data_IF_612532741821
#
_entry.id   IF_612532741821
#
_cell.length_a   1.000
_cell.length_b   1.000
_cell.length_c   1.000
_cell.angle_alpha   90.00
_cell.angle_beta   90.00
_cell.angle_gamma   90.00
#
_symmetry.space_group_name_H-M   'P 1'
#
loop_
_entity.id
_entity.type
_entity.pdbx_description
1 polymer ?
#
# COMPACT_ATOMS: atom_id res chain seq x y z
N UNK A 1 4.43 -11.80 -6.37
CA UNK A 1 4.15 -11.96 -4.46
C UNK A 1 2.87 -11.78 -4.32
N UNK A 2 2.49 -12.04 -2.69
CA UNK A 2 1.41 -11.58 -2.09
C UNK A 2 1.28 -10.57 -1.84
N UNK A 3 0.06 -10.01 -2.00
CA UNK A 3 -0.85 -8.35 -1.42
C UNK A 3 -1.37 -9.21 -0.17
N UNK A 4 -2.20 -8.14 0.57
CA UNK A 4 -2.53 -8.69 1.76
C UNK A 4 -3.58 -7.36 2.23
N UNK A 5 -4.64 -7.30 2.98
CA UNK A 5 -5.49 -6.43 3.37
C UNK A 5 -4.78 -6.16 4.47
N UNK A 6 -4.50 -4.40 4.56
CA UNK A 6 -4.11 -3.99 6.12
C UNK A 6 -5.25 -3.93 6.92
N UNK A 7 -4.80 -4.56 8.52
CA UNK A 7 -5.31 -4.73 9.50
C UNK A 7 -5.95 -3.34 10.17
N UNK A 8 -5.13 -2.18 10.13
CA UNK A 8 -5.79 -0.83 10.93
C UNK A 8 -5.92 0.17 9.56
N UNK A 9 -6.02 -0.03 8.55
CA UNK A 9 -5.77 1.48 7.54
C UNK A 9 -7.19 1.50 6.91
N UNK A 10 -8.14 0.42 6.80
CA UNK A 10 -8.85 0.75 6.52
C UNK A 10 -9.13 -0.23 5.14
N UNK A 11 -9.47 0.45 3.75
CA UNK A 11 -9.80 0.08 2.49
C UNK A 11 -8.28 0.39 1.97
N UNK A 12 -7.46 -0.12 2.53
CA UNK A 12 -6.04 -0.12 2.12
C UNK A 12 -5.49 -1.50 1.46
N UNK A 13 -4.66 -2.10 0.95
CA UNK A 13 -4.10 -3.49 0.54
C UNK A 13 -2.32 -2.62 0.48
N UNK A 14 -1.73 -3.39 1.09
CA UNK A 14 -0.22 -3.67 0.75
C UNK A 14 0.57 -4.74 0.20
N UNK A 15 1.39 -4.43 -0.18
CA UNK A 15 2.15 -5.20 -1.28
C UNK A 15 4.19 -5.10 -0.72
N UNK A 16 4.47 -6.21 -0.34
CA UNK A 16 5.56 -6.25 0.06
C UNK A 16 6.85 -6.34 -1.38
N UNK A 17 7.59 -5.02 -1.05
CA UNK A 17 8.76 -5.29 -2.38
C UNK A 17 9.74 -5.11 -1.92
N UNK A 18 10.59 -5.60 -3.12
CA UNK A 18 12.21 -5.30 -3.23
C UNK A 18 12.53 -5.08 -4.31
N UNK A 19 12.87 -3.82 -4.41
CA UNK A 19 14.21 -2.98 -3.59
C UNK A 19 13.61 -1.84 -2.43
N UNK A 20 14.19 -1.90 -1.51
CA UNK A 20 13.93 -0.66 0.01
C UNK A 20 14.45 0.75 -0.74
N UNK A 21 13.91 1.56 -0.37
CA UNK A 21 13.96 2.98 -0.39
C UNK A 21 13.58 3.94 0.80
N UNK A 22 15.15 3.80 1.56
CA UNK A 22 14.45 4.44 2.66
C UNK A 22 14.77 6.09 2.55
N UNK A 23 15.25 6.48 1.40
CA UNK A 23 15.88 7.85 0.98
C UNK A 23 14.85 8.35 0.20
N UNK A 24 13.75 8.20 -0.08
CA UNK A 24 13.22 8.51 -1.34
C UNK A 24 11.64 8.48 -0.43
N UNK A 25 11.65 8.94 0.11
CA UNK A 25 10.25 9.04 0.74
C UNK A 25 9.62 10.84 0.63
N UNK A 26 8.63 11.34 -0.51
CA UNK A 26 8.23 12.70 -0.74
C UNK A 26 7.09 12.57 -1.09
N UNK A 27 6.63 13.86 -0.98
CA UNK A 27 4.80 13.62 -0.62
C UNK A 27 4.65 13.15 0.06
N UNK A 28 3.78 13.17 1.29
CA UNK A 28 4.09 12.36 2.46
C UNK A 28 3.09 12.45 2.97
N UNK A 29 1.93 11.62 3.28
CA UNK A 29 0.71 12.09 4.19
C UNK A 29 -0.04 10.73 4.68
N UNK A 30 -0.87 10.83 5.37
CA UNK A 30 -1.90 10.02 5.77
C UNK A 30 -3.44 10.51 5.43
N UNK A 31 -3.75 11.56 4.64
CA UNK A 31 -4.96 11.82 3.73
C UNK A 31 -4.76 11.18 2.76
N UNK A 32 -5.34 10.36 2.32
CA UNK A 32 -5.31 9.18 1.15
C UNK A 32 -6.96 9.39 0.51
N UNK A 33 -6.87 9.31 -0.35
CA UNK A 33 -8.00 9.26 -1.55
C UNK A 33 -8.33 8.00 -2.28
N UNK A 34 -9.31 6.76 -2.86
CA UNK A 34 -8.99 6.20 -3.77
C UNK A 34 -9.11 6.56 -4.70
N UNK A 35 -7.82 5.33 -5.09
CA UNK A 35 -6.99 5.49 -6.43
C UNK A 35 -5.54 6.01 -5.89
N UNK A 36 -5.00 6.28 -4.81
CA UNK A 36 -4.13 6.77 -4.49
C UNK A 36 -2.74 5.41 -4.52
N UNK A 37 -1.98 5.71 -5.28
CA UNK A 37 -0.60 4.24 -4.91
C UNK A 37 0.52 5.70 -3.87
N UNK A 38 0.63 4.36 -2.42
CA UNK A 38 1.69 4.87 -1.84
C UNK A 38 3.09 3.85 -1.72
N UNK A 39 3.89 4.68 -1.32
CA UNK A 39 5.01 3.72 -0.72
C UNK A 39 5.26 4.06 0.85
N UNK A 40 5.68 2.83 1.46
CA UNK A 40 5.93 3.04 2.93
C UNK A 40 7.05 2.26 3.10
N UNK A 41 8.26 2.63 3.81
CA UNK A 41 9.03 1.62 4.19
C UNK A 41 9.19 2.42 6.08
N UNK A 42 9.62 0.95 7.12
CA UNK A 42 9.75 0.75 8.32
C UNK A 42 11.61 0.39 8.34
N UNK A 43 11.99 1.32 8.99
CA UNK A 43 13.38 0.10 9.82
C UNK A 43 13.10 -0.38 10.22
N UNK A 44 14.13 -1.88 10.13
CA UNK A 44 13.81 -3.18 11.41
C UNK A 44 14.34 -2.27 12.44
N UNK A 45 13.61 -3.28 13.10
CA UNK A 45 13.76 -2.83 15.17
C UNK A 45 12.76 -1.53 15.33
N UNK A 46 12.45 -0.80 14.51
CA UNK A 46 11.43 0.42 14.63
C UNK A 46 9.96 -0.04 15.59
N UNK A 47 9.44 -1.49 15.27
CA UNK A 47 8.60 -2.24 16.00
C UNK A 47 9.00 -3.46 16.74
N UNK A 48 8.52 -3.82 18.27
CA UNK A 48 8.48 -4.98 18.24
C UNK A 48 7.88 -6.10 17.56
N UNK A 49 8.80 -6.90 17.23
CA UNK A 49 8.80 -8.09 16.78
C UNK A 49 8.90 -8.15 15.26
N UNK A 50 9.57 -6.73 15.18
CA UNK A 50 10.19 -6.94 13.66
C UNK A 50 11.09 -5.93 13.44
N UNK A 51 12.19 -7.16 13.36
CA UNK A 51 13.68 -7.04 12.90
C UNK A 51 14.27 -6.32 11.76
N UNK A 52 13.65 -6.78 10.85
CA UNK A 52 13.61 -6.32 9.70
C UNK A 52 13.17 -5.12 9.43
N UNK A 53 14.08 -4.48 7.82
CA UNK A 53 12.93 -3.32 7.10
C UNK A 53 11.98 -4.10 6.14
N UNK A 54 11.13 -3.42 6.38
CA UNK A 54 9.71 -3.94 5.84
C UNK A 54 9.59 -2.40 4.53
N UNK A 55 9.01 -2.32 3.33
CA UNK A 55 9.40 -1.81 2.33
C UNK A 55 7.37 -2.49 1.38
N UNK A 56 6.68 -1.72 1.28
CA UNK A 56 5.53 -1.83 0.61
C UNK A 56 5.11 -0.97 -0.24
N UNK A 57 4.42 -1.28 -1.57
CA UNK A 57 3.51 -0.25 -2.38
C UNK A 57 1.93 -0.62 -1.43
N UNK A 58 1.31 0.36 -1.58
CA UNK A 58 -0.17 0.49 -1.30
C UNK A 58 -0.97 1.34 -2.12
N UNK A 59 -2.13 0.29 -2.34
CA UNK A 59 -2.88 1.05 -2.79
C UNK A 59 -4.17 1.18 -1.97
N UNK A 60 -5.03 2.61 -1.89
CA UNK A 60 -6.27 2.86 -1.50
C UNK A 60 -7.70 2.58 -2.58
N UNK A 61 -8.67 2.11 -1.30
CA UNK A 61 -9.71 1.41 -2.90
C UNK A 61 -10.95 2.13 -2.62
N UNK A 62 -11.06 3.03 -0.75
CA UNK A 62 -11.94 3.81 -0.72
C UNK A 62 -11.91 4.77 0.65
N UNK A 63 -12.84 5.53 0.57
CA UNK A 63 -12.47 6.61 1.42
C UNK A 63 -12.70 6.55 2.91
N UNK A 64 -13.07 5.23 3.74
CA UNK A 64 -12.58 5.35 4.88
C UNK A 64 -10.62 4.61 4.78
N UNK A 65 -10.28 5.22 3.65
CA UNK A 65 -8.91 4.38 4.24
C UNK A 65 -7.75 5.54 5.14
N UNK A 66 -6.79 5.52 6.15
CA UNK A 66 -6.23 5.87 6.42
C UNK A 66 -4.73 5.53 6.74
N UNK A 67 -3.77 5.48 5.88
CA UNK A 67 -2.31 4.76 6.63
C UNK A 67 -2.32 4.18 8.03
N UNK A 68 -1.85 3.64 9.08
CA UNK A 68 -2.25 3.38 10.22
C UNK A 68 -1.69 2.14 11.07
N UNK A 69 -1.63 2.29 11.62
CA UNK A 69 -0.65 1.57 12.87
C UNK A 69 -1.26 1.52 14.31
N UNK A 70 -0.94 0.68 15.09
CA UNK A 70 -1.34 0.79 16.49
C UNK A 70 -1.22 2.13 17.44
N UNK A 71 -0.01 2.57 16.93
CA UNK A 71 0.23 3.53 17.48
C UNK A 71 0.07 5.22 16.97
N UNK A 72 -1.07 4.70 15.68
CA UNK A 72 -1.69 6.09 15.28
C UNK A 72 -1.13 6.08 13.38
N UNK A 73 -1.99 7.00 13.02
CA UNK A 73 -1.62 7.50 11.50
C UNK A 73 -0.19 7.33 11.22
N UNK A 74 -0.06 6.73 9.83
CA UNK A 74 1.47 6.56 9.73
C UNK A 74 1.66 7.33 8.09
N UNK A 75 2.64 7.87 7.97
CA UNK A 75 2.71 8.65 6.64
C UNK A 75 3.39 8.17 5.57
N UNK A 76 2.84 7.79 4.15
CA UNK A 76 3.00 7.15 3.09
C UNK A 76 3.38 8.03 1.93
N UNK A 77 4.21 7.94 0.85
CA UNK A 77 4.88 8.71 -0.36
C UNK A 77 4.04 8.47 -1.29
N UNK A 78 3.04 9.49 -1.74
CA UNK A 78 2.38 9.14 -2.65
C UNK A 78 2.94 9.57 -4.04
N UNK A 79 3.05 8.30 -4.52
CA UNK A 79 3.89 8.47 -6.17
C UNK A 79 3.08 7.78 -7.34
N UNK A 80 1.82 7.63 -7.14
CA UNK A 80 1.08 7.62 -8.38
C UNK A 80 -0.87 7.20 -7.88
N UNK A 81 -0.87 7.23 -9.22
CA UNK A 81 -2.89 7.54 -8.83
C UNK A 81 -2.98 6.16 -9.91
N UNK A 82 -3.85 5.31 -9.58
CA UNK A 82 -4.81 4.60 -10.58
C UNK A 82 -6.34 5.67 -11.25
N UNK A 83 -5.72 5.76 -12.49
CA UNK A 83 -6.37 6.40 -13.50
C UNK A 83 -7.48 5.50 -14.11
N UNK A 84 -8.86 5.97 -14.82
CA UNK A 84 -9.94 5.26 -15.79
C UNK A 84 -10.66 4.38 -14.88
N UNK A 85 -11.67 3.38 -15.02
CA UNK A 85 -12.14 1.98 -14.94
C UNK A 85 -11.25 1.44 -13.97
N UNK A 86 -10.89 1.50 -12.60
CA UNK A 86 -10.76 0.14 -11.74
C UNK A 86 -11.66 -0.43 -10.92
N UNK A 87 -12.85 -0.80 -11.14
CA UNK A 87 -13.85 -1.23 -10.13
C UNK A 87 -13.76 -2.36 -10.12
N UNK A 88 -12.99 -3.23 -10.94
CA UNK A 88 -12.81 -5.23 -10.83
C UNK A 88 -11.66 -4.82 -10.09
N UNK A 89 -10.44 -4.09 -10.16
CA UNK A 89 -9.41 -4.24 -8.89
C UNK A 89 -9.94 -3.52 -7.70
N UNK A 90 -10.95 -3.17 -7.36
CA UNK A 90 -11.45 -2.52 -6.35
C UNK A 90 -12.10 -3.68 -5.58
N UNK A 91 -12.93 -4.14 -6.42
CA UNK A 91 -13.52 -5.36 -5.80
C UNK A 91 -12.90 -6.40 -5.76
N UNK A 92 -11.42 -6.59 -5.82
CA UNK A 92 -10.95 -7.81 -5.69
C UNK A 92 -10.13 -7.28 -4.09
N UNK A 93 -9.42 -6.24 -3.86
CA UNK A 93 -9.49 -5.88 -2.82
C UNK A 93 -10.06 -5.84 -1.80
N UNK A 94 -11.64 -5.63 -1.90
CA UNK A 94 -12.75 -5.33 -1.12
C UNK A 94 -13.06 -7.66 -0.42
N UNK A 95 -12.64 -8.21 -1.73
CA UNK A 95 -12.71 -9.78 -1.23
C UNK A 95 -11.83 -10.25 -0.50
N UNK A 96 -10.17 -9.71 -0.52
CA UNK A 96 -9.01 -9.40 0.28
C UNK A 96 -8.99 -9.53 2.28
N UNK A 97 -9.99 -8.53 2.19
CA UNK A 97 -10.55 -8.58 3.58
C UNK A 97 -11.14 -9.26 4.42
N UNK A 98 -11.58 -10.07 3.84
CA UNK A 98 -11.92 -12.04 3.95
C UNK A 98 -11.11 -12.81 3.82
N UNK A 99 -10.37 -12.87 2.36
CA UNK A 99 -9.56 -13.86 2.16
C UNK A 99 -8.16 -13.99 2.82
N UNK A 100 -7.62 -12.37 3.52
CA UNK A 100 -6.57 -12.06 4.01
C UNK A 100 -5.32 -11.64 3.01
N UNK A 101 -5.09 -12.69 1.94
CA UNK A 101 -4.26 -12.27 1.44
C UNK A 101 -4.53 -13.26 -0.63
N UNK A 102 -3.67 -12.37 -1.35
CA UNK A 102 -4.05 -12.87 -2.87
C UNK A 102 -2.44 -12.67 -3.66
N UNK A 103 -2.35 -13.40 -4.44
CA UNK A 103 -1.76 -13.26 -5.79
C UNK A 103 -1.69 -12.48 -6.33
N UNK A 104 -0.68 -11.08 -6.09
CA UNK A 104 -0.28 -10.08 -6.88
C UNK A 104 1.30 -10.53 -7.96
N UNK A 105 0.86 -9.82 -9.01
CA UNK A 105 2.29 -9.05 -10.32
C UNK A 105 1.86 -7.64 -10.17
N UNK A 106 3.19 -7.03 -10.08
CA UNK A 106 2.94 -5.37 -10.44
C UNK A 106 4.23 -5.54 -11.61
N UNK A 107 3.83 -5.12 -12.64
CA UNK A 107 4.82 -4.71 -13.86
C UNK A 107 5.21 -3.76 -14.48
N UNK A 108 5.91 -3.26 -14.93
CA UNK A 108 6.32 -2.38 -15.71
C UNK A 108 5.33 -2.19 -17.06
N UNK A 109 4.26 -1.40 -17.41
CA UNK A 109 3.53 -0.81 -18.59
C UNK A 109 4.51 -0.09 -19.77
N UNK A 110 4.55 -0.71 -20.87
CA UNK A 110 5.40 0.07 -21.90
C UNK A 110 4.36 1.14 -22.43
N UNK A 111 4.12 2.37 -22.39
CA UNK A 111 3.91 3.21 -22.71
C UNK A 111 3.61 3.02 -24.52
N UNK A 112 2.19 3.07 -24.65
CA UNK A 112 2.09 3.14 -26.53
C UNK A 112 3.14 4.44 -27.02
N UNK A 113 3.46 4.47 -27.72
CA UNK A 113 4.35 5.62 -28.40
C UNK A 113 3.20 6.70 -29.07
#
# INVERSE_FOLDING_TARGET
GYAHHAVYSGSEIAFNIEPKFSDRLENTTSRVLPGDVGYWFLPGGYMYGVPDDISEFMWFYDRDAEPRMTTGPVQVALFGRITGDASAFYEACRAMRRAGQEFCRVTRVETPA
#
